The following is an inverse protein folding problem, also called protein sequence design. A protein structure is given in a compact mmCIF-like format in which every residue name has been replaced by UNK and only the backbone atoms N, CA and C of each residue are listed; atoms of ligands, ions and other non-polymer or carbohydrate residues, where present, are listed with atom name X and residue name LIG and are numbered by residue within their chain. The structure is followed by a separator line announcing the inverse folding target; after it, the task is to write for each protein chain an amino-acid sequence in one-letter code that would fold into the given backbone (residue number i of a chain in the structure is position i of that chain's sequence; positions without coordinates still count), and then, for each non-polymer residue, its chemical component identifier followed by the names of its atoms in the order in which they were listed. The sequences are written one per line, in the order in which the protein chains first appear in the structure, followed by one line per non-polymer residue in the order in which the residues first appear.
data_IF_626917300786
#
_entry.id   IF_626917300786
#
_cell.length_a   1.000
_cell.length_b   1.000
_cell.length_c   1.000
_cell.angle_alpha   90.00
_cell.angle_beta   90.00
_cell.angle_gamma   90.00
#
_symmetry.space_group_name_H-M   'P 1'
#
loop_
_entity.id
_entity.type
_entity.pdbx_description
1 polymer ?
#
# COMPACT_ATOMS: atom_id res chain seq x y z
N UNK A 1 -52.33 -29.84 9.10
CA UNK A 1 -51.33 -30.32 8.77
C UNK A 1 -50.08 -30.25 8.55
N UNK A 2 -49.98 -28.38 8.49
CA UNK A 2 -49.16 -27.55 8.62
C UNK A 2 -48.58 -26.79 9.98
N UNK A 3 -49.20 -27.76 11.24
CA UNK A 3 -48.92 -27.20 12.72
C UNK A 3 -47.45 -28.00 13.33
N UNK A 4 -46.51 -28.83 13.05
CA UNK A 4 -45.76 -29.69 12.76
C UNK A 4 -44.36 -29.04 12.40
N UNK A 5 -44.56 -28.70 10.95
CA UNK A 5 -44.00 -27.93 9.87
C UNK A 5 -43.95 -26.70 10.38
N UNK A 6 -44.55 -26.19 10.80
CA UNK A 6 -44.58 -24.43 11.01
C UNK A 6 -43.63 -23.83 12.42
N UNK A 7 -43.85 -25.45 13.59
CA UNK A 7 -43.02 -25.47 14.86
C UNK A 7 -41.73 -25.54 14.33
N UNK A 8 -41.46 -26.89 13.57
CA UNK A 8 -40.13 -27.33 13.35
C UNK A 8 -39.34 -26.20 12.83
N UNK A 9 -39.86 -25.51 11.85
CA UNK A 9 -39.21 -24.47 11.04
C UNK A 9 -39.18 -22.72 11.95
N UNK A 10 -40.50 -22.83 12.54
CA UNK A 10 -40.66 -21.78 13.28
C UNK A 10 -40.28 -21.29 14.56
N UNK A 11 -39.79 -22.22 15.25
CA UNK A 11 -39.20 -22.36 16.69
C UNK A 11 -37.70 -22.20 15.76
N UNK A 12 -36.88 -21.42 16.38
CA UNK A 12 -35.35 -21.01 15.75
C UNK A 12 -34.43 -21.73 16.43
N UNK A 13 -34.38 -22.33 18.17
CA UNK A 13 -33.60 -23.23 18.35
C UNK A 13 -34.41 -24.68 17.73
N UNK A 14 -35.05 -25.34 17.52
CA UNK A 14 -35.21 -26.28 17.04
C UNK A 14 -34.95 -26.86 15.92
N UNK A 15 -35.18 -25.64 14.78
CA UNK A 15 -34.47 -25.08 13.60
C UNK A 15 -33.25 -25.39 13.32
N UNK A 16 -32.59 -24.26 14.51
CA UNK A 16 -31.02 -24.29 14.66
C UNK A 16 -30.27 -25.49 14.69
N UNK A 17 -30.67 -26.53 15.99
CA UNK A 17 -30.35 -27.78 16.53
C UNK A 17 -30.98 -29.04 15.73
N UNK A 18 -31.56 -28.67 15.55
CA UNK A 18 -32.55 -30.17 14.35
C UNK A 18 -31.87 -30.23 13.11
N UNK A 19 -31.94 -29.04 12.22
CA UNK A 19 -31.77 -28.64 10.80
C UNK A 19 -30.46 -27.85 10.40
N UNK A 20 -30.43 -26.52 10.68
CA UNK A 20 -29.25 -25.57 10.21
C UNK A 20 -27.63 -25.97 10.77
N UNK A 21 -27.55 -26.46 12.44
CA UNK A 21 -26.03 -26.58 12.45
C UNK A 21 -25.72 -28.21 11.82
N UNK A 22 -26.40 -29.46 11.82
CA UNK A 22 -26.20 -30.18 11.30
C UNK A 22 -26.12 -29.84 9.42
N UNK A 23 -26.64 -29.28 9.02
CA UNK A 23 -26.41 -28.63 7.33
C UNK A 23 -25.33 -28.12 6.93
N UNK A 24 -25.24 -27.14 8.33
CA UNK A 24 -23.79 -26.37 8.04
C UNK A 24 -22.56 -27.19 8.58
N UNK A 25 -22.52 -28.09 8.89
CA UNK A 25 -21.58 -29.21 9.51
C UNK A 25 -21.05 -30.14 7.89
N UNK A 26 -22.41 -30.22 7.24
CA UNK A 26 -22.30 -30.78 6.29
C UNK A 26 -21.03 -30.47 5.16
N UNK A 27 -21.84 -28.73 4.85
CA UNK A 27 -21.52 -27.81 3.89
C UNK A 27 -19.97 -27.80 4.36
N UNK A 28 -19.43 -27.16 5.06
CA UNK A 28 -18.09 -26.72 6.09
C UNK A 28 -17.31 -28.46 5.67
N UNK A 29 -18.15 -29.49 5.34
CA UNK A 29 -16.88 -30.48 4.82
C UNK A 29 -16.36 -30.48 3.35
N UNK A 30 -17.35 -29.66 2.47
CA UNK A 30 -17.44 -29.78 1.03
C UNK A 30 -16.88 -28.33 0.32
N UNK A 31 -16.55 -27.81 1.63
CA UNK A 31 -16.21 -26.15 1.11
C UNK A 31 -14.10 -26.15 1.11
N UNK A 32 -13.98 -25.65 0.15
CA UNK A 32 -12.06 -26.10 -0.26
C UNK A 32 -11.74 -25.29 0.94
N UNK A 33 -10.31 -26.20 0.87
CA UNK A 33 -9.53 -25.06 2.11
C UNK A 33 -8.96 -23.66 1.40
N UNK A 34 -8.86 -22.58 2.42
CA UNK A 34 -8.33 -21.60 1.97
C UNK A 34 -7.51 -21.76 1.96
N UNK A 35 -6.32 -21.17 0.89
CA UNK A 35 -5.02 -20.53 0.63
C UNK A 35 -4.33 -19.79 1.51
N UNK A 36 -3.25 -20.20 1.58
CA UNK A 36 -2.24 -18.83 2.91
C UNK A 36 -2.49 -17.31 2.62
N UNK A 37 -2.50 -17.20 1.19
CA UNK A 37 -2.73 -16.05 0.39
C UNK A 37 -4.09 -15.14 1.16
N UNK A 38 -5.35 -16.21 0.95
CA UNK A 38 -6.17 -15.38 1.02
C UNK A 38 -6.77 -16.03 2.04
N UNK A 39 -5.71 -16.34 3.52
CA UNK A 39 -6.47 -16.38 4.78
C UNK A 39 -5.47 -14.95 5.52
N UNK A 40 -3.94 -14.90 4.58
CA UNK A 40 -3.44 -13.33 5.30
C UNK A 40 -4.47 -12.26 4.17
N UNK A 41 -4.84 -12.42 3.20
CA UNK A 41 -5.74 -11.05 3.02
C UNK A 41 -6.66 -11.13 3.45
N UNK A 42 -7.77 -12.14 4.44
CA UNK A 42 -8.70 -11.89 5.67
C UNK A 42 -8.38 -11.62 6.60
N UNK A 43 -7.02 -12.35 7.32
CA UNK A 43 -6.63 -11.75 8.67
C UNK A 43 -6.00 -10.55 8.73
N UNK A 44 -5.81 -9.73 7.30
CA UNK A 44 -5.44 -8.50 7.32
C UNK A 44 -6.21 -7.60 7.21
N UNK A 45 -7.72 -7.76 7.17
CA UNK A 45 -8.82 -6.95 7.54
C UNK A 45 -9.43 -6.46 8.50
N UNK A 46 -9.66 -5.58 9.10
CA UNK A 46 -10.37 -5.14 10.52
C UNK A 46 -12.00 -5.83 10.05
N UNK A 47 -13.21 -5.77 10.87
CA UNK A 47 -14.26 -6.34 10.40
C UNK A 47 -14.96 -4.89 11.50
N UNK A 48 -15.76 -4.10 10.54
CA UNK A 48 -16.23 -3.11 11.03
C UNK A 48 -18.16 -3.40 10.74
N UNK A 49 -18.95 -2.33 10.76
CA UNK A 49 -20.14 -2.27 10.85
C UNK A 49 -20.68 -2.70 10.25
N UNK A 50 -20.57 -3.17 9.13
CA UNK A 50 -20.75 -4.46 7.88
C UNK A 50 -20.73 -5.51 7.82
N UNK A 51 -20.32 -5.95 9.05
CA UNK A 51 -20.47 -7.38 9.64
C UNK A 51 -21.71 -7.56 10.15
N UNK A 52 -22.68 -6.49 10.57
CA UNK A 52 -23.71 -6.68 10.98
C UNK A 52 -24.59 -6.94 9.96
N UNK A 53 -24.83 -6.29 8.79
CA UNK A 53 -25.28 -6.92 7.82
C UNK A 53 -25.37 -7.86 7.07
N UNK A 54 -24.04 -8.85 6.84
CA UNK A 54 -24.12 -10.12 6.88
C UNK A 54 -24.38 -11.11 7.99
N UNK A 55 -24.76 -10.42 9.15
CA UNK A 55 -25.44 -11.18 10.56
C UNK A 55 -26.68 -11.48 10.54
N UNK A 56 -27.55 -10.72 9.22
CA UNK A 56 -28.87 -10.62 8.80
C UNK A 56 -29.76 -9.64 9.89
N UNK A 57 -29.21 -9.57 10.82
CA UNK A 57 -29.81 -8.45 12.17
C UNK A 57 -29.13 -7.33 12.33
N UNK A 58 -29.06 -6.56 11.78
CA UNK A 58 -27.93 -5.14 11.48
C UNK A 58 -28.90 -4.14 12.99
N UNK A 59 -27.64 -4.03 13.98
CA UNK A 59 -27.78 -3.24 15.03
C UNK A 59 -27.65 -1.47 14.37
N UNK A 60 -28.64 -1.41 13.60
CA UNK A 60 -28.87 0.28 13.30
C UNK A 60 -28.26 1.48 14.00
N UNK A 61 -29.05 1.47 15.59
CA UNK A 61 -28.11 1.96 16.95
C UNK A 61 -26.47 1.94 16.86
N UNK A 62 -26.21 0.87 16.80
CA UNK A 62 -24.64 1.17 16.57
C UNK A 62 -24.37 2.24 15.65
N UNK A 63 -24.80 1.87 14.45
CA UNK A 63 -24.19 2.97 13.35
C UNK A 63 -24.54 3.86 13.14
N UNK A 64 -26.00 4.32 13.47
CA UNK A 64 -25.97 5.78 14.14
C UNK A 64 -25.86 6.25 15.46
N UNK A 65 -24.89 6.64 16.30
CA UNK A 65 -24.17 6.35 17.66
C UNK A 65 -22.51 6.41 17.06
N UNK A 66 -22.21 5.94 15.96
CA UNK A 66 -20.59 6.49 15.72
C UNK A 66 -20.37 7.66 15.73
N UNK A 67 -19.09 8.09 16.44
CA UNK A 67 -18.98 9.68 15.92
C UNK A 67 -18.08 9.88 14.88
N UNK A 68 -18.90 11.08 14.56
CA UNK A 68 -18.49 11.63 13.56
C UNK A 68 -16.92 12.21 13.27
N UNK A 69 -15.88 11.56 12.43
CA UNK A 69 -14.66 11.90 12.98
C UNK A 69 -14.72 13.46 12.73
N UNK A 70 -13.31 14.33 13.65
CA UNK A 70 -13.42 15.73 13.47
C UNK A 70 -11.66 16.26 13.36
N UNK A 71 -11.66 16.77 12.65
CA UNK A 71 -10.32 17.96 12.20
C UNK A 71 -9.48 18.23 13.81
N UNK A 72 -8.08 17.73 13.98
CA UNK A 72 -7.70 18.59 15.12
C UNK A 72 -7.26 20.17 14.59
N UNK A 73 -6.93 20.51 15.81
CA UNK A 73 -6.56 22.22 15.17
C UNK A 73 -5.56 22.19 14.49
N UNK A 74 -4.66 21.27 14.57
CA UNK A 74 -3.53 21.50 13.37
C UNK A 74 -3.60 21.04 11.84
N UNK A 75 -4.78 19.78 12.07
CA UNK A 75 -4.86 19.23 10.79
C UNK A 75 -6.28 20.76 9.94
N UNK A 76 -6.73 21.33 10.51
CA UNK A 76 -7.88 22.13 10.31
C UNK A 76 -6.55 23.61 10.17
N UNK A 77 -5.63 23.61 10.67
CA UNK A 77 -4.97 24.97 10.69
C UNK A 77 -4.29 24.66 9.08
N UNK A 78 -3.46 23.37 8.39
CA UNK A 78 -2.98 22.44 7.79
C UNK A 78 -3.80 23.07 6.23
N UNK A 79 -5.23 22.54 6.72
CA UNK A 79 -6.15 22.87 5.37
C UNK A 79 -6.38 24.30 4.73
N UNK A 80 -6.75 24.95 6.02
CA UNK A 80 -6.99 26.58 5.60
C UNK A 80 -5.60 27.61 5.54
N UNK A 81 -4.30 26.69 5.65
CA UNK A 81 -3.35 27.23 5.42
C UNK A 81 -2.58 26.85 4.32
N UNK A 82 -1.86 25.77 4.42
CA UNK A 82 -0.94 25.61 3.19
C UNK A 82 -1.83 24.32 1.82
N UNK A 83 -3.09 23.93 2.40
CA UNK A 83 -3.88 23.38 1.40
C UNK A 83 -4.52 24.29 0.75
N UNK A 84 -4.48 25.69 1.04
CA UNK A 84 -5.42 26.73 0.39
C UNK A 84 -4.54 27.49 -0.60
N UNK A 85 -3.30 27.43 0.27
CA UNK A 85 -1.75 27.93 -0.80
C UNK A 85 -1.86 27.51 -1.97
N UNK A 86 -2.01 25.57 -1.61
CA UNK A 86 -1.26 25.41 -2.62
C UNK A 86 -2.40 24.90 -3.99
N UNK A 87 -3.81 25.12 -3.56
CA UNK A 87 -5.12 25.08 -4.21
C UNK A 87 -4.73 26.27 -5.24
N UNK A 88 -4.54 27.63 -4.44
CA UNK A 88 -4.38 28.95 -5.37
C UNK A 88 -2.65 28.52 -6.13
N UNK A 89 -2.01 27.99 -6.25
CA UNK A 89 -1.14 27.69 -7.14
C UNK A 89 -1.55 26.62 -8.42
N UNK A 90 -2.78 25.89 -7.97
CA UNK A 90 -3.01 25.35 -9.41
C UNK A 90 -3.76 25.52 -10.37
N UNK A 91 -2.86 25.72 -11.68
CA UNK A 91 -3.62 25.81 -12.59
C UNK A 91 -3.37 24.46 -13.64
N UNK A 92 -4.59 23.68 -13.27
CA UNK A 92 -4.26 22.45 -13.99
C UNK A 92 -4.39 22.37 -15.02
N UNK A 93 -5.12 23.64 -16.47
CA UNK A 93 -4.68 23.37 -17.29
C UNK A 93 -3.43 23.63 -18.01
N UNK A 94 -2.58 24.09 -17.37
CA UNK A 94 -0.63 24.25 -17.23
C UNK A 94 -0.53 23.27 -16.87
N UNK A 95 -0.81 22.69 -15.50
CA UNK A 95 -0.02 20.77 -15.49
C UNK A 95 -0.32 20.02 -16.55
N UNK A 96 -1.51 19.98 -17.39
CA UNK A 96 -2.03 18.89 -17.99
C UNK A 96 -2.04 19.38 -19.67
N UNK A 97 -2.26 20.36 -20.22
CA UNK A 97 -1.90 20.21 -21.70
C UNK A 97 -0.36 21.18 -21.77
N UNK A 98 0.09 22.09 -20.88
CA UNK A 98 1.82 22.56 -21.25
C UNK A 98 2.80 22.20 -21.01
N UNK A 99 2.83 21.52 -19.49
CA UNK A 99 3.66 21.33 -18.77
C UNK A 99 4.03 19.63 -18.72
N UNK A 100 2.57 18.91 -19.04
CA UNK A 100 2.57 17.85 -18.37
C UNK A 100 3.27 17.14 -17.03
N UNK A 101 3.62 18.02 -16.58
CA UNK A 101 4.20 18.14 -14.98
C UNK A 101 3.64 19.35 -13.85
N UNK A 102 3.45 19.14 -12.91
CA UNK A 102 3.49 20.34 -11.82
C UNK A 102 4.80 21.41 -11.79
N UNK A 103 4.96 22.29 -11.97
CA UNK A 103 5.80 23.31 -11.73
C UNK A 103 6.86 23.24 -10.75
N UNK A 104 7.92 23.52 -10.80
CA UNK A 104 9.23 23.27 -10.10
C UNK A 104 8.83 24.13 -8.57
N UNK A 105 8.13 24.99 -8.31
CA UNK A 105 7.55 25.69 -7.63
C UNK A 105 6.15 25.04 -6.44
N UNK A 106 5.36 24.49 -7.43
CA UNK A 106 4.76 23.13 -6.80
C UNK A 106 5.35 22.12 -5.91
N UNK A 107 6.14 21.87 -6.68
CA UNK A 107 7.15 20.70 -6.52
C UNK A 107 7.85 21.02 -5.27
N UNK A 108 8.87 22.38 -5.21
CA UNK A 108 9.32 22.78 -3.94
C UNK A 108 8.48 22.92 -2.64
N UNK A 109 7.09 24.01 -2.89
CA UNK A 109 5.83 24.03 -1.63
C UNK A 109 5.55 22.69 -1.22
N UNK A 110 5.28 21.84 -2.19
CA UNK A 110 4.88 20.66 -1.51
C UNK A 110 5.79 19.76 -0.48
N UNK A 111 7.15 19.91 -1.10
CA UNK A 111 8.29 19.28 0.16
C UNK A 111 8.54 20.07 1.40
N UNK A 112 8.33 21.47 1.03
CA UNK A 112 8.46 22.15 2.07
C UNK A 112 7.27 22.22 3.24
N UNK A 113 6.21 21.92 2.48
CA UNK A 113 4.90 22.15 3.49
C UNK A 113 4.95 20.38 3.99
N UNK A 114 5.30 20.11 3.77
CA UNK A 114 5.08 18.21 4.49
C UNK A 114 4.04 17.61 3.89
N UNK A 115 3.46 17.93 2.58
CA UNK A 115 2.76 17.37 1.98
C UNK A 115 3.03 15.92 1.71
N UNK A 116 4.44 15.05 1.48
CA UNK A 116 4.74 13.88 1.22
C UNK A 116 5.15 13.58 2.72
N UNK A 117 4.78 14.00 3.97
CA UNK A 117 4.64 13.40 5.31
C UNK A 117 3.51 13.65 6.60
N UNK A 118 2.41 13.52 5.92
CA UNK A 118 1.30 13.51 6.56
C UNK A 118 1.49 12.44 7.00
N UNK A 119 1.59 11.42 7.22
CA UNK A 119 1.51 9.70 7.94
C UNK A 119 2.33 9.76 8.97
N UNK A 120 3.38 10.10 8.48
CA UNK A 120 5.13 10.32 8.67
C UNK A 120 4.53 10.61 10.58
N UNK A 121 5.21 10.22 11.51
CA UNK A 121 5.28 10.46 13.24
C UNK A 121 5.97 11.65 12.83
N UNK A 122 5.54 12.56 13.95
CA UNK A 122 6.50 14.03 14.17
C UNK A 122 7.64 13.56 14.71
N UNK A 123 8.41 12.66 14.85
CA UNK A 123 9.75 12.24 15.85
C UNK A 123 10.48 11.97 14.39
N UNK A 124 10.04 11.68 13.14
CA UNK A 124 10.40 12.24 12.25
C UNK A 124 10.38 13.02 11.22
N UNK A 125 9.83 13.99 11.70
CA UNK A 125 9.29 15.37 10.83
C UNK A 125 8.56 15.40 9.78
N UNK A 126 7.45 14.43 9.92
CA UNK A 126 5.99 14.02 9.21
C UNK A 126 5.14 15.12 10.11
N UNK A 127 4.10 15.16 9.83
CA UNK A 127 2.62 15.46 10.56
C UNK A 127 2.51 14.90 11.29
N UNK A 128 1.80 13.65 11.32
CA UNK A 128 1.41 12.85 11.78
C UNK A 128 -0.15 12.73 12.22
N UNK A 129 -0.61 13.30 11.13
CA UNK A 129 -2.21 13.41 10.46
C UNK A 129 -2.93 12.03 10.67
N UNK A 130 -4.20 12.14 10.81
CA UNK A 130 -5.51 11.05 11.00
C UNK A 130 -5.30 10.62 9.81
N UNK A 131 -6.03 9.52 9.93
CA UNK A 131 -6.86 9.00 8.68
C UNK A 131 -7.56 10.30 7.74
N UNK A 132 -8.38 10.61 9.03
CA UNK A 132 -9.59 11.49 8.85
C UNK A 132 -8.76 13.35 7.77
N UNK A 133 -8.02 13.63 8.09
CA UNK A 133 -7.47 14.54 8.27
C UNK A 133 -6.36 14.94 6.80
N UNK A 134 -6.16 13.67 6.19
CA UNK A 134 -5.75 13.28 5.18
C UNK A 134 -6.35 13.29 4.01
N UNK A 135 -7.05 12.12 4.63
CA UNK A 135 -8.51 12.25 3.78
C UNK A 135 -8.76 13.51 3.19
N UNK A 136 -8.93 14.73 3.93
CA UNK A 136 -9.52 16.04 3.96
C UNK A 136 -8.60 16.86 2.73
N UNK A 137 -7.57 16.35 3.23
CA UNK A 137 -6.67 17.11 2.05
C UNK A 137 -6.02 17.11 0.63
N UNK A 138 -6.08 15.46 0.65
CA UNK A 138 -6.31 14.37 -0.70
C UNK A 138 -7.63 15.02 -0.98
N UNK A 139 -8.26 14.96 -0.60
CA UNK A 139 -10.09 15.13 -1.52
C UNK A 139 -10.15 16.82 -1.93
N UNK A 140 -9.80 17.40 -0.76
CA UNK A 140 -9.47 18.98 -1.18
C UNK A 140 -8.51 19.47 -2.82
N UNK A 141 -7.45 18.45 -2.55
CA UNK A 141 -6.69 18.81 -4.38
C UNK A 141 -7.10 18.02 -5.12
N UNK A 142 -7.96 17.08 -5.16
CA UNK A 142 -8.53 16.29 -6.49
C UNK A 142 -9.50 17.23 -6.23
N UNK A 143 -10.35 17.65 -5.88
CA UNK A 143 -11.26 18.88 -6.45
C UNK A 143 -10.52 19.72 -7.16
N UNK A 144 -9.48 19.99 -7.41
CA UNK A 144 -8.55 21.47 -7.88
C UNK A 144 -7.79 20.62 -8.83
N UNK A 145 -7.47 19.44 -8.70
CA UNK A 145 -6.19 18.51 -9.96
C UNK A 145 -6.29 17.64 -9.95
N UNK A 146 -6.85 16.63 -10.13
CA UNK A 146 -6.25 14.60 -10.20
C UNK A 146 -5.12 14.81 -10.24
N UNK A 147 -3.85 15.55 -10.88
CA UNK A 147 -2.37 15.31 -10.92
C UNK A 147 -1.63 15.66 -9.24
N UNK A 148 -2.46 16.69 -9.22
CA UNK A 148 -1.84 17.41 -7.45
C UNK A 148 -2.33 16.57 -6.40
N UNK A 149 -3.33 15.88 -6.55
CA UNK A 149 -4.19 14.83 -5.47
C UNK A 149 -3.09 13.46 -5.32
N UNK A 150 -3.75 12.90 -6.51
CA UNK A 150 -2.08 11.62 -7.09
C UNK A 150 -0.94 11.91 -6.58
N UNK A 151 -0.50 13.09 -7.05
CA UNK A 151 0.99 13.02 -6.49
C UNK A 151 1.46 13.50 -4.80
N UNK A 152 0.24 13.87 -4.19
CA UNK A 152 0.49 14.27 -2.43
C UNK A 152 -0.10 12.76 -2.13
N UNK A 153 -0.87 11.76 -2.60
CA UNK A 153 -1.38 10.62 -2.19
C UNK A 153 -0.60 9.63 -2.09
N UNK A 154 0.11 9.01 -2.97
CA UNK A 154 1.32 8.05 -3.00
C UNK A 154 1.44 8.03 -2.01
N UNK A 155 2.97 9.08 -1.79
CA UNK A 155 3.85 9.10 -0.79
C UNK A 155 3.02 8.85 0.74
N UNK A 156 1.91 9.09 0.58
CA UNK A 156 0.74 9.42 2.28
C UNK A 156 -0.11 7.80 2.23
N UNK A 157 0.11 6.75 1.43
CA UNK A 157 -0.59 5.82 1.05
C UNK A 157 -0.08 4.62 0.78
N UNK A 158 -0.15 3.78 0.11
CA UNK A 158 0.53 2.55 0.20
C UNK A 158 2.19 3.06 -0.48
N UNK A 159 3.16 3.47 0.41
CA UNK A 159 3.92 3.86 -0.10
C UNK A 159 4.72 3.10 1.04
N UNK A 160 6.39 3.34 0.63
CA UNK A 160 7.39 3.37 1.61
C UNK A 160 7.36 3.55 3.00
N UNK A 161 6.68 4.73 3.23
CA UNK A 161 6.49 5.69 4.41
C UNK A 161 5.74 4.36 5.20
N UNK A 162 4.63 4.07 4.88
CA UNK A 162 3.28 3.21 5.95
C UNK A 162 4.18 2.09 6.16
N UNK A 163 4.93 1.17 5.13
CA UNK A 163 5.99 -0.20 5.03
C UNK A 163 6.30 0.07 6.62
N UNK A 164 7.75 0.89 6.25
CA UNK A 164 8.45 1.53 6.74
C UNK A 164 8.21 1.70 8.13
N UNK A 165 7.12 1.78 8.69
CA UNK A 165 6.53 2.67 9.89
C UNK A 165 6.04 1.20 10.44
N UNK A 166 5.41 -0.04 9.74
CA UNK A 166 5.42 -1.28 10.55
C UNK A 166 6.00 -1.88 10.57
N UNK A 167 6.38 -1.94 9.32
CA UNK A 167 7.53 -3.41 9.57
C UNK A 167 8.96 -2.95 9.28
N UNK A 168 9.26 -1.71 9.14
CA UNK A 168 10.85 -1.41 8.98
C UNK A 168 11.79 -1.71 10.14
N UNK A 169 13.21 -1.76 9.49
CA UNK A 169 13.79 -1.76 10.86
C UNK A 169 14.46 -0.84 11.94
N UNK A 170 14.42 -0.50 12.71
CA UNK A 170 15.05 1.06 13.02
C UNK A 170 16.03 2.05 12.65
N UNK A 171 16.73 1.03 11.88
CA UNK A 171 17.94 1.81 10.94
C UNK A 171 17.14 2.07 9.55
N UNK A 172 16.46 1.55 9.13
CA UNK A 172 15.50 1.54 7.81
C UNK A 172 14.33 3.24 8.26
N UNK A 173 13.90 3.13 9.77
CA UNK A 173 12.98 4.04 9.77
C UNK A 173 14.01 5.09 10.22
N UNK A 174 14.91 5.08 11.22
CA UNK A 174 15.78 6.74 11.28
C UNK A 174 16.52 6.89 9.77
N UNK A 175 16.72 6.15 8.61
CA UNK A 175 17.70 6.17 7.50
C UNK A 175 16.00 7.22 6.70
N UNK A 176 14.85 6.58 6.44
CA UNK A 176 14.43 6.85 5.45
C UNK A 176 12.59 7.82 5.63
N UNK A 177 12.16 7.82 6.77
CA UNK A 177 10.90 8.26 7.09
C UNK A 177 11.22 9.59 7.19
N UNK A 178 12.40 10.35 8.09
CA UNK A 178 12.90 11.67 8.00
C UNK A 178 13.08 12.23 6.28
N UNK A 179 13.64 11.30 5.45
CA UNK A 179 14.04 11.89 3.98
C UNK A 179 12.54 11.86 2.78
N UNK A 180 11.81 11.30 3.45
CA UNK A 180 10.29 10.79 2.87
C UNK A 180 9.46 12.27 3.15
N UNK A 181 9.41 12.53 4.81
CA UNK A 181 8.74 13.65 5.46
C UNK A 181 9.16 15.12 4.69
N UNK A 182 10.32 15.22 4.23
CA UNK A 182 10.69 16.52 3.58
C UNK A 182 11.13 16.42 2.44
N UNK A 183 10.39 15.27 1.40
CA UNK A 183 10.94 14.73 0.17
C UNK A 183 12.05 15.28 -0.68
N UNK A 184 13.19 15.04 0.16
CA UNK A 184 14.60 14.49 -0.17
C UNK A 184 14.33 13.09 -0.75
N UNK A 185 13.92 12.11 -0.29
CA UNK A 185 13.03 10.56 -1.39
C UNK A 185 11.98 11.12 -1.78
N UNK A 186 11.91 10.75 -3.00
CA UNK A 186 10.65 11.16 -3.41
C UNK A 186 10.39 9.28 -3.73
N UNK A 187 9.14 8.36 -3.25
CA UNK A 187 8.84 7.19 -2.95
C UNK A 187 7.78 6.60 -4.37
N UNK A 188 8.13 5.35 -4.78
CA UNK A 188 7.15 5.29 -5.71
C UNK A 188 6.87 3.37 -5.36
N UNK A 189 5.83 3.17 -5.42
CA UNK A 189 5.64 1.67 -5.22
C UNK A 189 5.26 0.44 -6.81
N UNK A 190 6.22 -0.21 -6.53
CA UNK A 190 6.20 -1.35 -7.65
C UNK A 190 5.93 -2.75 -8.02
N UNK A 191 4.35 -2.43 -7.61
CA UNK A 191 3.71 -3.76 -8.18
C UNK A 191 3.26 -4.49 -9.01
N UNK A 192 2.26 -3.50 -9.50
CA UNK A 192 1.70 -3.88 -10.84
C UNK A 192 2.76 -4.30 -11.76
N UNK A 193 2.55 -5.11 -12.83
CA UNK A 193 3.45 -5.55 -13.88
C UNK A 193 2.60 -5.87 -14.82
N UNK A 194 3.29 -5.84 -16.26
CA UNK A 194 2.58 -6.13 -17.60
C UNK A 194 1.18 -7.66 -17.36
N UNK A 195 1.86 -8.28 -17.09
CA UNK A 195 1.40 -9.58 -16.43
C UNK A 195 0.20 -10.00 -15.46
N UNK A 196 0.58 -9.23 -14.29
CA UNK A 196 -0.35 -8.81 -13.10
C UNK A 196 -0.77 -8.11 -12.62
N UNK A 197 -2.14 -7.45 -12.21
CA UNK A 197 -2.69 -6.23 -11.93
C UNK A 197 -3.37 -6.75 -10.29
N UNK A 198 -4.71 -7.70 -11.26
CA UNK A 198 -6.08 -7.51 -9.89
C UNK A 198 -5.65 -8.62 -9.30
N UNK A 199 -4.68 -9.66 -9.99
CA UNK A 199 -4.09 -10.99 -9.67
C UNK A 199 -2.67 -10.35 -8.99
N UNK A 200 -2.77 -9.70 -8.03
CA UNK A 200 -1.02 -9.45 -7.50
C UNK A 200 -0.49 -9.87 -6.64
N UNK A 201 -1.29 -11.61 -6.02
CA UNK A 201 -0.07 -12.57 -5.95
C UNK A 201 0.42 -13.29 -7.34
N UNK A 202 0.52 -13.33 -8.34
CA UNK A 202 0.61 -14.16 -9.57
C UNK A 202 1.82 -13.19 -9.89
N UNK A 203 2.50 -12.00 -9.85
CA UNK A 203 3.35 -11.29 -9.90
C UNK A 203 5.00 -12.27 -10.40
N UNK A 204 5.41 -12.44 -11.39
CA UNK A 204 6.56 -13.42 -12.12
C UNK A 204 8.13 -12.55 -11.68
N UNK A 205 8.00 -11.38 -11.26
CA UNK A 205 9.21 -10.86 -10.90
C UNK A 205 9.55 -11.53 -9.76
N UNK A 206 10.79 -11.56 -9.99
CA UNK A 206 11.78 -12.64 -9.14
C UNK A 206 13.05 -12.10 -8.27
N UNK A 207 13.23 -12.84 -7.09
CA UNK A 207 14.78 -12.86 -6.39
C UNK A 207 15.00 -13.60 -6.08
N UNK A 208 16.47 -14.40 -6.12
CA UNK A 208 16.89 -15.05 -5.93
C UNK A 208 17.97 -15.20 -4.87
N UNK A 209 18.36 -15.93 -3.66
CA UNK A 209 19.18 -15.67 -2.74
C UNK A 209 20.39 -16.08 -3.58
N UNK A 210 21.39 -14.78 -2.91
CA UNK A 210 22.76 -15.49 -3.45
C UNK A 210 23.74 -14.01 -2.76
N UNK A 211 25.43 -14.81 -2.91
CA UNK A 211 26.18 -13.78 -2.05
C UNK A 211 26.55 -12.90 -3.86
N UNK A 212 26.44 -11.64 -2.71
CA UNK A 212 27.14 -10.62 -3.78
C UNK A 212 28.12 -9.63 -3.12
N UNK A 213 28.55 -8.82 -4.20
CA UNK A 213 29.59 -7.49 -3.40
C UNK A 213 28.73 -6.55 -3.06
N UNK A 214 28.98 -5.86 -2.00
CA UNK A 214 28.39 -4.65 -1.54
C UNK A 214 29.23 -3.75 -0.85
N UNK A 215 29.09 -2.80 -0.94
CA UNK A 215 29.99 -1.88 -0.32
C UNK A 215 31.95 -2.07 -0.09
N UNK A 216 32.21 -3.14 -1.36
CA UNK A 216 33.47 -3.96 -1.29
C UNK A 216 33.68 -5.47 -0.27
N UNK A 217 32.33 -5.50 0.20
CA UNK A 217 32.46 -6.75 0.71
C UNK A 217 31.54 -7.82 0.38
N UNK A 218 31.64 -9.11 0.47
CA UNK A 218 30.95 -10.11 0.36
C UNK A 218 29.53 -10.23 0.75
N UNK A 219 28.66 -10.56 0.36
CA UNK A 219 27.47 -10.13 1.98
C UNK A 219 26.22 -10.88 0.87
N UNK A 220 25.23 -11.61 1.58
CA UNK A 220 24.49 -12.26 1.28
C UNK A 220 23.07 -11.33 0.68
N UNK A 221 22.36 -12.14 -0.43
CA UNK A 221 21.56 -10.68 -0.90
C UNK A 221 20.88 -11.65 -1.78
N UNK A 222 20.29 -10.53 -2.22
CA UNK A 222 19.22 -11.03 -3.48
C UNK A 222 19.52 -10.79 -4.89
N UNK A 223 19.76 -11.94 -6.01
CA UNK A 223 19.82 -11.22 -7.30
C UNK A 223 18.08 -11.19 -7.89
N UNK A 224 17.93 -9.66 -8.41
CA UNK A 224 16.48 -9.57 -8.49
C UNK A 224 16.32 -9.16 -10.18
N UNK A 225 15.38 -9.99 -10.67
CA UNK A 225 14.16 -9.65 -12.21
C UNK A 225 13.13 -9.06 -11.95
N UNK A 226 12.42 -7.69 -12.54
CA UNK A 226 11.24 -7.77 -12.22
C UNK A 226 10.69 -6.92 -13.80
N UNK A 227 9.40 -6.53 -14.11
CA UNK A 227 9.05 -5.78 -14.69
C UNK A 227 7.91 -5.13 -14.28
N UNK A 228 7.98 -3.69 -14.01
CA UNK A 228 6.58 -2.79 -13.43
C UNK A 228 6.11 -2.22 -14.54
N UNK A 229 5.01 -1.78 -13.93
CA UNK A 229 4.27 -0.78 -15.57
C UNK A 229 2.91 -0.53 -14.52
N UNK A 230 2.96 0.76 -15.02
CA UNK A 230 1.49 2.44 -14.00
C UNK A 230 2.27 2.50 -12.40
N UNK A 231 3.36 2.68 -12.36
CA UNK A 231 3.67 3.05 -10.96
C UNK A 231 3.88 4.37 -11.20
N UNK A 232 3.02 4.84 -9.92
CA UNK A 232 3.00 6.37 -9.63
C UNK A 232 4.49 6.95 -9.09
N UNK A 233 4.58 8.03 -9.50
CA UNK A 233 5.54 9.07 -9.41
C UNK A 233 7.21 7.99 -9.39
N UNK A 234 7.05 7.25 -10.67
CA UNK A 234 8.14 5.56 -11.19
C UNK A 234 9.37 6.85 -11.70
N UNK A 235 8.71 7.57 -12.83
CA UNK A 235 9.85 8.50 -13.11
C UNK A 235 10.55 9.75 -12.62
N UNK A 236 10.04 9.58 -10.96
CA UNK A 236 10.85 10.81 -10.82
C UNK A 236 11.65 9.95 -9.39
N UNK A 237 11.17 8.48 -9.07
CA UNK A 237 11.61 8.22 -7.73
C UNK A 237 12.90 8.64 -7.78
N UNK A 238 13.27 8.69 -6.15
CA UNK A 238 14.53 8.47 -5.51
C UNK A 238 14.81 6.76 -5.40
N UNK A 239 13.78 6.36 -4.42
CA UNK A 239 13.75 4.98 -3.91
C UNK A 239 12.35 4.21 -4.14
N UNK A 240 12.32 3.44 -4.51
CA UNK A 240 11.86 2.00 -4.88
C UNK A 240 10.96 0.86 -4.19
N UNK A 241 9.65 1.02 -3.37
CA UNK A 241 9.45 -0.27 -3.04
C UNK A 241 8.90 -1.01 -3.95
N UNK A 242 9.79 -1.95 -4.15
CA UNK A 242 9.77 -3.44 -5.19
C UNK A 242 9.22 -4.78 -3.95
N UNK A 243 7.60 -5.41 -4.74
CA UNK A 243 7.22 -6.86 -4.18
C UNK A 243 7.71 -7.42 -5.46
N UNK A 244 8.14 -8.84 -5.24
CA UNK A 244 8.97 -9.87 -6.03
C UNK A 244 8.83 -11.21 -5.14
N UNK A 245 8.77 -12.14 -5.81
CA UNK A 245 8.94 -13.47 -5.06
C UNK A 245 10.17 -14.21 -4.99
N UNK A 246 10.43 -14.25 -3.88
CA UNK A 246 11.59 -15.10 -4.02
C UNK A 246 12.06 -16.12 -3.49
N UNK A 247 13.44 -16.34 -4.36
CA UNK A 247 13.57 -18.46 -4.18
C UNK A 247 14.69 -18.35 -3.69
N UNK A 248 15.02 -19.52 -2.95
CA UNK A 248 16.82 -19.89 -2.36
C UNK A 248 17.09 -21.35 -2.91
N UNK A 249 16.97 -21.54 -4.39
CA UNK A 249 17.52 -23.06 -4.94
C UNK A 249 18.77 -23.53 -4.57
N UNK A 250 19.53 -22.60 -3.70
CA UNK A 250 20.55 -23.10 -2.87
C UNK A 250 20.73 -23.50 -1.60
N UNK A 251 19.43 -23.04 -1.17
CA UNK A 251 19.29 -23.62 0.37
C UNK A 251 20.37 -22.62 0.75
N UNK A 252 20.51 -21.39 1.26
CA UNK A 252 21.55 -20.52 1.56
C UNK A 252 20.73 -19.90 3.04
N UNK A 253 19.31 -20.00 2.93
CA UNK A 253 18.23 -19.45 4.34
C UNK A 253 17.83 -20.72 5.12
N UNK A 254 17.87 -22.00 4.38
CA UNK A 254 16.72 -22.84 4.71
C UNK A 254 16.23 -23.91 4.20
N UNK A 255 15.85 -24.78 4.06
CA UNK A 255 15.33 -26.03 3.03
C UNK A 255 14.01 -25.40 1.99
N UNK A 256 13.41 -24.63 2.76
CA UNK A 256 12.19 -24.27 1.33
C UNK A 256 12.75 -23.37 0.48
N UNK A 257 12.88 -23.89 -1.25
CA UNK A 257 13.43 -22.80 -2.08
C UNK A 257 12.38 -21.78 -2.92
N UNK A 258 10.97 -22.01 -2.84
CA UNK A 258 10.06 -20.52 -2.43
C UNK A 258 9.57 -20.21 -1.28
N UNK A 259 10.42 -19.31 -0.62
CA UNK A 259 10.28 -18.44 0.64
C UNK A 259 9.04 -17.32 0.22
N UNK A 260 8.34 -17.22 -1.19
CA UNK A 260 7.19 -16.29 -1.11
C UNK A 260 7.06 -14.72 -1.33
N UNK A 261 6.12 -13.97 -1.48
CA UNK A 261 6.41 -12.79 -1.76
C UNK A 261 6.97 -11.91 -0.66
N UNK A 262 7.93 -10.91 -1.24
CA UNK A 262 8.98 -10.27 -0.27
C UNK A 262 8.62 -9.10 -0.68
N UNK A 263 9.13 -7.73 0.01
CA UNK A 263 8.97 -6.29 -0.16
C UNK A 263 10.55 -5.66 -0.13
N UNK A 264 10.80 -5.06 -0.48
CA UNK A 264 12.48 -3.98 -0.64
C UNK A 264 12.12 -2.73 -0.58
N UNK A 265 13.09 -1.79 -0.27
CA UNK A 265 13.30 -0.78 -0.17
C UNK A 265 14.75 -0.57 -1.29
N UNK A 266 14.37 -0.40 -2.63
CA UNK A 266 15.57 0.07 -3.45
C UNK A 266 16.25 1.34 -4.04
N UNK A 267 17.32 2.14 -3.37
CA UNK A 267 17.22 3.13 -4.41
C UNK A 267 17.81 2.87 -6.21
N UNK A 268 16.92 4.42 -6.31
CA UNK A 268 16.43 3.99 -7.50
C UNK A 268 17.96 4.23 -8.76
N UNK A 269 18.81 4.54 -8.34
CA UNK A 269 20.08 4.54 -8.89
C UNK A 269 20.86 3.28 -8.53
N UNK A 270 20.64 2.34 -8.12
CA UNK A 270 21.03 0.78 -7.79
C UNK A 270 21.58 0.26 -9.49
N UNK A 271 23.01 -0.11 -9.56
CA UNK A 271 22.89 -0.65 -11.02
C UNK A 271 22.31 -2.12 -11.33
N UNK A 272 21.64 -1.54 -12.75
CA UNK A 272 20.71 -2.37 -12.98
C UNK A 272 19.44 -2.12 -13.06
N UNK A 273 18.78 -1.14 -11.86
CA UNK A 273 17.41 -0.41 -12.05
C UNK A 273 17.66 0.32 -13.57
N UNK A 274 16.11 0.36 -14.13
CA UNK A 274 15.98 1.02 -15.27
C UNK A 274 14.94 1.71 -14.97
N UNK A 275 14.35 3.13 -15.19
CA UNK A 275 13.38 4.07 -15.30
C UNK A 275 12.91 4.15 -16.97
N UNK A 276 11.61 3.09 -17.05
CA UNK A 276 11.22 3.83 -18.33
C UNK A 276 10.15 4.81 -18.83
N UNK A 277 9.90 4.57 -20.14
CA UNK A 277 9.83 6.34 -20.98
C UNK A 277 8.09 6.54 -19.84
N UNK A 278 7.73 7.60 -19.24
CA UNK A 278 7.14 8.06 -18.65
C UNK A 278 5.30 7.66 -19.61
N UNK A 279 4.39 7.32 -18.80
CA UNK A 279 3.06 7.01 -19.46
C UNK A 279 2.32 8.81 -19.25
N UNK A 280 1.12 8.33 -19.47
CA UNK A 280 0.50 10.09 -20.01
C UNK A 280 -1.42 9.32 -20.04
N UNK A 281 -1.40 8.81 -19.19
CA UNK A 281 -2.64 8.17 -19.13
C UNK A 281 -4.18 9.16 -19.03
N UNK A 282 -4.64 9.14 -20.26
CA UNK A 282 -6.18 10.32 -20.35
C UNK A 282 -5.84 11.62 -19.76
N UNK A 283 -4.85 12.10 -20.27
CA UNK A 283 -4.27 13.32 -20.22
C UNK A 283 -3.97 13.94 -18.36
N UNK A 284 -3.79 12.81 -17.88
CA UNK A 284 -3.76 13.24 -16.38
C UNK A 284 -2.08 13.46 -16.36
N UNK A 285 -1.60 14.41 -15.87
CA UNK A 285 -0.15 14.47 -15.97
C UNK A 285 0.85 14.47 -14.53
N UNK A 286 -0.24 13.43 -13.69
CA UNK A 286 0.81 13.33 -12.29
C UNK A 286 1.65 12.00 -13.14
N UNK A 287 3.08 11.89 -12.42
CA UNK A 287 4.16 11.01 -12.79
C UNK A 287 3.95 9.69 -12.92
N UNK A 288 3.53 8.77 -13.77
CA UNK A 288 3.22 7.63 -13.93
C UNK A 288 4.81 6.63 -14.44
N UNK A 289 5.15 5.83 -14.94
CA UNK A 289 6.15 5.10 -15.53
C UNK A 289 6.20 3.99 -15.30
N UNK A 290 6.95 3.27 -16.32
CA UNK A 290 7.36 1.61 -16.05
C UNK A 290 8.66 1.49 -15.70
N UNK A 291 9.36 0.28 -14.34
CA UNK A 291 10.70 0.35 -13.92
C UNK A 291 10.61 -0.70 -14.65
N UNK A 292 12.10 -1.50 -14.89
CA UNK A 292 12.43 -2.72 -14.51
C UNK A 292 14.02 -3.02 -14.12
N UNK A 293 14.41 -4.10 -13.76
CA UNK A 293 15.47 -4.29 -13.18
C UNK A 293 16.01 -5.69 -13.87
N UNK A 294 17.04 -5.81 -14.76
CA UNK A 294 17.94 -6.95 -14.79
C UNK A 294 19.25 -7.36 -14.23
N UNK A 295 19.03 -8.31 -13.40
CA UNK A 295 20.36 -8.51 -12.61
C UNK A 295 20.82 -7.86 -11.46
N UNK A 296 19.88 -7.02 -10.72
CA UNK A 296 20.27 -6.26 -10.04
C UNK A 296 20.38 -6.85 -8.39
N UNK A 297 21.43 -6.88 -8.00
CA UNK A 297 22.07 -7.38 -6.53
C UNK A 297 21.67 -6.91 -5.75
N UNK A 298 20.91 -6.72 -4.63
CA UNK A 298 20.42 -5.89 -3.33
C UNK A 298 20.94 -6.63 -1.91
N UNK A 299 21.48 -5.94 -1.12
CA UNK A 299 21.66 -6.65 0.16
C UNK A 299 20.49 -7.06 1.22
N UNK A 300 20.66 -7.82 2.02
CA UNK A 300 19.80 -8.19 2.54
C UNK A 300 19.18 -7.24 3.44
N UNK A 301 19.58 -6.21 4.08
CA UNK A 301 19.23 -5.01 4.53
C UNK A 301 18.34 -3.68 3.73
N UNK A 302 18.14 -3.86 2.75
CA UNK A 302 17.31 -3.41 1.65
C UNK A 302 15.95 -4.15 1.79
N UNK A 303 15.50 -5.44 2.13
CA UNK A 303 14.29 -6.24 2.11
C UNK A 303 13.21 -5.26 3.43
N UNK A 304 12.18 -5.18 3.52
CA UNK A 304 11.92 -4.45 4.93
C UNK A 304 11.86 -4.89 5.98
N UNK A 305 11.91 -4.25 7.24
CA UNK A 305 12.74 -5.27 7.97
C UNK A 305 13.28 -6.37 7.75
N UNK A 306 14.27 -6.21 7.14
CA UNK A 306 15.34 -7.42 7.16
C UNK A 306 14.98 -8.91 6.74
N UNK A 307 15.88 -10.03 6.70
CA UNK A 307 15.91 -11.03 6.36
C UNK A 307 14.84 -11.67 7.18
N UNK A 308 14.83 -11.43 8.00
CA UNK A 308 13.26 -12.19 9.21
C UNK A 308 12.26 -11.33 8.01
N UNK A 309 11.84 -10.82 7.24
CA UNK A 309 10.60 -10.60 6.61
C UNK A 309 10.62 -11.01 5.52
N UNK A 310 11.55 -12.01 4.68
CA UNK A 310 11.33 -12.88 3.93
C UNK A 310 10.17 -13.00 3.42
N UNK A 311 8.88 -13.19 2.90
CA UNK A 311 7.78 -14.16 2.19
C UNK A 311 6.89 -13.54 3.21
N UNK A 312 7.19 -12.46 3.73
CA UNK A 312 6.12 -11.62 4.48
C UNK A 312 5.26 -10.50 3.57
N UNK A 313 5.79 -10.11 2.83
CA UNK A 313 5.51 -9.20 1.87
C UNK A 313 3.76 -9.16 1.55
N UNK A 314 3.79 -10.63 1.19
CA UNK A 314 2.05 -10.40 0.81
C UNK A 314 0.95 -9.62 1.59
N UNK A 315 1.30 -10.04 2.86
CA UNK A 315 0.32 -9.90 4.22
C UNK A 315 0.91 -8.01 4.19
N UNK A 316 1.85 -7.61 4.38
CA UNK A 316 2.28 -6.13 4.19
C UNK A 316 1.73 -5.68 2.93
N UNK A 317 1.61 -5.95 2.24
CA UNK A 317 0.85 -5.14 1.22
C UNK A 317 -0.82 -5.36 1.13
N UNK A 318 -1.06 -6.52 1.45
CA UNK A 318 -2.97 -6.33 1.96
C UNK A 318 -3.41 -5.51 2.92
N UNK A 319 -2.73 -5.19 4.29
CA UNK A 319 -2.62 -4.40 5.09
C UNK A 319 -2.75 -2.96 4.43
N UNK A 320 -1.46 -2.89 3.95
CA UNK A 320 -1.38 -1.48 3.69
C UNK A 320 -2.47 -0.91 2.08
N UNK A 321 -2.46 -1.39 1.39
CA UNK A 321 -3.34 -1.40 0.12
C UNK A 321 -4.66 -1.28 0.49
N UNK A 322 -5.30 -1.90 1.78
CA UNK A 322 -6.70 -1.74 3.01
C UNK A 322 -6.81 -0.51 3.13
N UNK A 323 -5.73 0.19 3.67
CA UNK A 323 -5.75 1.75 4.48
C UNK A 323 -5.38 2.65 3.08
N UNK A 324 -4.65 2.33 1.97
CA UNK A 324 -4.58 3.48 0.71
C UNK A 324 -6.28 3.29 0.24
N UNK A 325 -7.02 2.30 0.41
CA UNK A 325 -8.66 2.59 -0.10
C UNK A 325 -9.33 3.42 0.64
N UNK A 326 -9.23 3.20 1.90
CA UNK A 326 -9.79 3.56 2.79
C UNK A 326 -10.00 5.00 3.02
N UNK A 327 -9.07 5.60 2.58
CA UNK A 327 -8.31 6.98 3.07
C UNK A 327 -8.21 7.63 2.18
N UNK A 328 -7.26 7.04 1.03
CA UNK A 328 -6.89 7.98 0.17
C UNK A 328 -7.79 7.92 -1.21
N UNK A 329 -7.58 6.48 -1.49
CA UNK A 329 -8.77 6.74 -2.86
C UNK A 329 -10.21 6.95 -2.72
N UNK A 330 -10.86 7.64 -3.87
CA UNK A 330 -12.09 8.23 -3.61
C UNK A 330 -12.85 6.72 -4.08
#
# INVERSE_FOLDING_TARGET
MFLLPTIFLGVSEIRQNSLSFPLLKRIKTVLPPMSDTERAAIEAGSVWWEAELFRGAPDWGQLLHYKTPELSDEEAAFIDGPVEQLCSMIDDWDITHNRMDLPEEMWAFLKQNGFFGMIIPKKYGGLEFSAYGHSCVVMKLSARSISVGVTVMVPNSLGPAELLYHYGTDAQKNHYLPRLADGREIPCFALTGPDAGSDAGSIPDTGVVCKGSFEGKQVLGLNLNWEKRYITLGPVATVLGLAFKVYDPDGLLGDEVDLGITCALIPAKTPGVEIGNRHFPMNSAFQNGPNSGKDVFIPMEYIIGGKKNIGKGWRMLVESLSAGRGISLP
#
